data_IF_227545757072
#
_entry.id   IF_227545757072
#
_cell.length_a   1.000
_cell.length_b   1.000
_cell.length_c   1.000
_cell.angle_alpha   90.00
_cell.angle_beta   90.00
_cell.angle_gamma   90.00
#
_symmetry.space_group_name_H-M   'P 1'
#
loop_
_entity.id
_entity.type
_entity.pdbx_description
1 polymer ?
#
# COMPACT_ATOMS: atom_id res chain seq x y z
N UNK A 1 4.41 -4.37 18.72
CA UNK A 1 5.00 -4.08 17.41
C UNK A 1 4.29 -3.30 16.32
N UNK A 2 4.50 -2.24 15.71
CA UNK A 2 3.98 -1.95 14.49
C UNK A 2 4.67 -2.62 13.30
N UNK A 3 3.16 -2.76 12.83
CA UNK A 3 3.29 -3.83 11.37
C UNK A 3 3.59 -2.77 10.50
N UNK A 4 3.75 -3.46 9.37
CA UNK A 4 3.60 -3.44 7.97
C UNK A 4 2.90 -3.46 7.42
N UNK A 5 2.27 -2.73 6.27
CA UNK A 5 1.22 -2.53 5.29
C UNK A 5 1.60 -2.24 4.17
N UNK A 6 1.22 -3.31 3.09
CA UNK A 6 1.38 -3.47 1.74
C UNK A 6 0.44 -2.87 0.96
N UNK A 7 0.09 -1.95 0.05
CA UNK A 7 -0.66 -1.15 -0.58
C UNK A 7 -0.26 -1.37 -1.98
N UNK A 8 -0.87 -2.53 -2.71
CA UNK A 8 -0.95 -3.28 -4.57
C UNK A 8 -2.43 -3.17 -4.89
N UNK A 9 -2.61 -2.98 -6.05
CA UNK A 9 -3.54 -2.69 -7.13
C UNK A 9 -3.41 -4.44 -7.52
N UNK A 10 -4.76 -4.89 -7.39
CA UNK A 10 -5.33 -6.38 -7.62
C UNK A 10 -5.21 -6.64 -9.18
N UNK A 11 -5.18 -7.69 -9.69
CA UNK A 11 -5.98 -8.10 -11.02
C UNK A 11 -7.07 -7.74 -11.19
N UNK A 12 -8.25 -7.02 -10.39
CA UNK A 12 -9.26 -6.88 -11.00
C UNK A 12 -9.52 -5.05 -10.61
N UNK A 13 -8.35 -4.43 -10.62
CA UNK A 13 -8.15 -2.84 -10.55
C UNK A 13 -8.63 -2.21 -9.07
N UNK A 14 -8.92 -2.87 -7.91
CA UNK A 14 -9.18 -2.78 -6.56
C UNK A 14 -7.73 -2.75 -5.79
N UNK A 15 -7.70 -1.27 -4.74
CA UNK A 15 -6.01 -1.76 -4.28
C UNK A 15 -6.54 -2.14 -2.85
N UNK A 16 -5.69 -3.08 -2.30
CA UNK A 16 -5.50 -3.71 -1.87
C UNK A 16 -4.61 -3.35 -0.78
N UNK A 17 -4.99 -3.97 0.78
CA UNK A 17 -4.00 -3.73 1.74
C UNK A 17 -3.50 -4.66 2.17
N UNK A 18 -2.51 -4.94 1.90
CA UNK A 18 -2.00 -6.46 2.47
C UNK A 18 -1.02 -5.94 4.51
N UNK A 19 -1.59 -6.94 5.63
CA UNK A 19 -0.71 -7.24 6.44
C UNK A 19 -0.28 -8.32 7.01
N UNK A 20 1.39 -8.79 7.03
CA UNK A 20 1.37 -10.04 7.34
C UNK A 20 1.53 -11.11 6.24
N UNK A 21 1.46 -10.40 5.02
CA UNK A 21 0.88 -11.52 4.20
C UNK A 21 -0.40 -11.78 3.68
N UNK A 22 -1.61 -11.26 4.91
CA UNK A 22 -3.22 -11.53 4.31
C UNK A 22 -3.71 -9.79 4.15
N UNK A 23 -4.72 -10.18 3.04
CA UNK A 23 -5.52 -9.24 2.84
C UNK A 23 -6.61 -8.73 3.91
N UNK A 24 -6.75 -7.57 4.25
CA UNK A 24 -6.99 -7.10 5.68
C UNK A 24 -8.12 -6.14 4.80
N UNK A 25 -8.21 -5.40 3.94
CA UNK A 25 -8.77 -4.35 3.26
C UNK A 25 -8.93 -4.02 1.60
N UNK A 26 -9.80 -3.64 1.40
CA UNK A 26 -9.94 -3.11 0.31
C UNK A 26 -10.49 -1.83 -0.36
N UNK A 27 -10.06 -1.08 -1.32
CA UNK A 27 -10.40 0.39 -1.17
C UNK A 27 -10.62 0.63 -2.94
N UNK A 28 -11.14 1.71 -3.51
CA UNK A 28 -11.39 2.16 -4.82
C UNK A 28 -10.14 2.95 -5.40
N UNK A 29 -9.43 3.27 -4.14
CA UNK A 29 -7.91 4.41 -4.67
C UNK A 29 -6.96 4.26 -4.07
N UNK A 30 -5.77 4.78 -4.20
CA UNK A 30 -4.61 4.32 -3.32
C UNK A 30 -4.86 5.33 -1.85
N UNK A 31 -5.14 6.97 -2.52
CA UNK A 31 -4.83 7.68 -1.14
C UNK A 31 -5.69 7.26 0.04
N UNK A 32 -6.95 6.85 0.06
CA UNK A 32 -7.78 6.26 0.89
C UNK A 32 -7.58 4.85 1.51
N UNK A 33 -6.92 4.35 0.72
CA UNK A 33 -5.97 3.16 1.02
C UNK A 33 -5.07 3.36 2.26
N UNK A 34 -3.77 4.60 1.78
CA UNK A 34 -2.54 4.34 2.22
C UNK A 34 -2.88 5.49 3.84
N UNK A 35 -4.02 6.24 3.61
CA UNK A 35 -4.43 7.19 4.86
C UNK A 35 -4.98 6.37 5.71
N UNK A 36 -6.11 5.42 5.32
CA UNK A 36 -6.49 4.57 6.05
C UNK A 36 -5.07 3.35 7.44
N UNK A 37 -4.33 3.11 6.66
CA UNK A 37 -3.10 1.98 6.84
C UNK A 37 -2.67 3.09 7.68
N UNK A 38 -2.51 4.16 7.66
CA UNK A 38 -1.33 5.33 8.03
C UNK A 38 -1.81 5.73 9.69
N UNK A 39 -3.36 5.66 9.43
CA UNK A 39 -4.58 6.25 10.84
C UNK A 39 -4.47 5.11 11.32
N UNK A 40 -4.34 3.88 11.41
CA UNK A 40 -4.30 2.44 12.28
C UNK A 40 -2.42 2.15 12.69
N UNK A 41 -1.89 3.46 12.32
CA UNK A 41 -0.22 3.28 12.87
C UNK A 41 0.70 2.53 12.13
N UNK A 42 0.74 1.73 10.92
CA UNK A 42 1.27 0.97 10.30
C UNK A 42 2.20 1.50 9.67
N UNK A 43 3.82 1.00 9.03
CA UNK A 43 4.65 1.45 8.19
C UNK A 43 4.15 1.01 6.65
N UNK A 44 3.50 2.20 5.88
CA UNK A 44 2.97 1.56 5.12
C UNK A 44 3.58 1.54 3.59
N UNK A 45 3.79 1.02 2.89
CA UNK A 45 4.30 0.53 1.80
C UNK A 45 3.52 0.71 1.05
N UNK A 46 3.83 1.71 -0.62
CA UNK A 46 2.62 1.56 -1.61
C UNK A 46 3.93 0.90 -2.94
N UNK A 47 3.26 0.24 -3.57
CA UNK A 47 3.79 -0.83 -4.84
C UNK A 47 3.59 0.62 -6.23
N UNK A 48 4.97 0.74 -6.31
CA UNK A 48 4.92 1.77 -7.28
C UNK A 48 6.05 1.00 -9.16
N UNK A 49 5.45 1.24 -10.10
CA UNK A 49 5.96 0.93 -11.32
C UNK A 49 7.14 1.83 -11.42
N UNK A 50 8.23 1.05 -11.93
CA UNK A 50 9.48 2.34 -12.43
C UNK A 50 9.78 1.97 -13.29
N UNK A 51 9.83 3.31 -14.00
CA UNK A 51 9.61 4.09 -15.26
C UNK A 51 11.38 2.82 -16.70
N UNK A 52 11.80 2.03 -16.02
CA UNK A 52 13.11 1.36 -16.96
C UNK A 52 13.25 0.04 -16.94
N UNK A 53 12.31 -0.69 -16.45
CA UNK A 53 12.19 -1.99 -16.83
C UNK A 53 10.66 -2.38 -16.08
N UNK A 54 10.08 -3.38 -16.49
CA UNK A 54 8.96 -4.18 -15.69
C UNK A 54 9.43 -4.27 -14.14
N UNK A 55 10.31 -3.43 -13.57
CA UNK A 55 10.63 -3.45 -12.05
C UNK A 55 9.32 -3.13 -11.12
N UNK A 56 9.07 -3.58 -9.77
CA UNK A 56 8.21 -3.17 -9.24
C UNK A 56 9.25 -2.59 -8.14
N UNK A 57 8.62 -1.47 -7.54
CA UNK A 57 9.62 -0.95 -5.90
C UNK A 57 8.61 -0.56 -5.04
N UNK A 58 8.85 -0.55 -3.88
CA UNK A 58 8.01 -0.66 -2.63
C UNK A 58 8.74 0.70 -2.04
N UNK A 59 7.53 1.68 -2.20
CA UNK A 59 8.05 3.62 -1.88
C UNK A 59 6.97 3.13 -0.07
N UNK A 60 8.48 3.63 1.04
CA UNK A 60 7.26 3.60 1.98
C UNK A 60 7.16 5.29 2.16
N UNK A 61 5.21 5.12 2.60
CA UNK A 61 4.76 6.11 2.53
C UNK A 61 4.88 7.01 3.66
N UNK A 62 4.71 8.46 3.26
CA UNK A 62 5.22 9.38 4.33
C UNK A 62 4.36 10.26 4.15
N UNK A 63 3.51 10.27 5.32
CA UNK A 63 2.15 11.67 5.20
C UNK A 63 3.06 12.92 5.22
N UNK A 64 3.42 13.42 4.16
CA UNK A 64 3.50 14.86 4.69
C UNK A 64 2.90 16.13 5.03
N UNK A 65 2.81 16.06 6.43
CA UNK A 65 2.36 17.10 7.12
C UNK A 65 2.47 18.72 6.93
#
# INVERSE_FOLDING_TARGET
MIKNAFVEENNAGAIVVRVEGKEVCLFDNYDSALEWAFSIGYHVYKKVPTNRSHEECWVKYTQHR
#
